data_IF_237976514161
#
_entry.id   IF_237976514161
#
_cell.length_a   1.000
_cell.length_b   1.000
_cell.length_c   1.000
_cell.angle_alpha   90.00
_cell.angle_beta   90.00
_cell.angle_gamma   90.00
#
_symmetry.space_group_name_H-M   'P 1'
#
loop_
_entity.id
_entity.type
_entity.pdbx_description
1 polymer ?
#
# COMPACT_ATOMS: atom_id res chain seq x y z
N UNK A 1 -61.03 34.26 -11.94
CA UNK A 1 -60.28 33.87 -10.46
C UNK A 1 -60.11 32.60 -10.67
N UNK A 2 -60.22 31.73 -12.18
CA UNK A 2 -59.67 30.34 -12.16
C UNK A 2 -58.47 30.27 -12.43
N UNK A 3 -58.44 31.16 -13.56
CA UNK A 3 -56.63 31.10 -14.42
C UNK A 3 -55.44 31.35 -13.19
N UNK A 4 -55.56 31.93 -12.37
CA UNK A 4 -54.55 32.57 -11.15
C UNK A 4 -54.99 30.83 -10.59
N UNK A 5 -55.78 30.17 -10.10
CA UNK A 5 -55.65 29.06 -9.51
C UNK A 5 -54.40 27.83 -10.67
N UNK A 6 -55.16 27.97 -11.47
CA UNK A 6 -54.44 27.20 -12.72
C UNK A 6 -52.72 27.06 -12.66
N UNK A 7 -52.87 28.55 -12.64
CA UNK A 7 -50.92 29.00 -12.92
C UNK A 7 -50.70 28.58 -11.83
N UNK A 8 -50.67 28.70 -10.13
CA UNK A 8 -50.25 28.44 -9.04
C UNK A 8 -50.23 26.71 -9.17
N UNK A 9 -50.79 26.15 -9.28
CA UNK A 9 -51.22 24.77 -9.74
C UNK A 9 -50.04 24.19 -10.19
N UNK A 10 -49.92 24.59 -11.50
CA UNK A 10 -49.49 23.95 -12.64
C UNK A 10 -47.59 24.47 -12.88
N UNK A 11 -47.46 25.57 -11.47
CA UNK A 11 -46.22 25.81 -11.12
C UNK A 11 -45.53 24.61 -9.87
N UNK A 12 -46.82 24.50 -9.19
CA UNK A 12 -46.35 23.71 -8.27
C UNK A 12 -46.33 21.96 -8.53
N UNK A 13 -47.05 21.46 -9.72
CA UNK A 13 -46.47 20.07 -10.02
C UNK A 13 -45.63 20.45 -10.71
N UNK A 14 -44.74 21.40 -11.76
CA UNK A 14 -43.72 21.60 -12.17
C UNK A 14 -42.07 20.86 -10.90
N UNK A 15 -42.60 21.68 -9.81
CA UNK A 15 -41.60 21.83 -8.83
C UNK A 15 -41.58 20.41 -8.52
N UNK A 16 -42.85 20.17 -8.13
CA UNK A 16 -42.61 18.41 -7.44
C UNK A 16 -42.52 17.21 -8.16
N UNK A 17 -42.54 17.56 -9.80
CA UNK A 17 -42.19 16.85 -11.02
C UNK A 17 -40.42 16.90 -10.70
N UNK A 18 -39.70 18.23 -10.64
CA UNK A 18 -38.37 17.91 -10.67
C UNK A 18 -37.82 17.73 -9.63
N UNK A 19 -38.58 17.73 -8.09
CA UNK A 19 -37.72 17.01 -6.92
C UNK A 19 -38.03 15.70 -6.90
N UNK A 20 -39.17 14.90 -7.95
CA UNK A 20 -39.05 13.59 -8.03
C UNK A 20 -38.11 12.92 -8.89
N UNK A 21 -37.80 13.69 -10.31
CA UNK A 21 -36.54 13.70 -11.15
C UNK A 21 -35.49 13.39 -10.17
N UNK A 22 -35.34 14.15 -9.76
CA UNK A 22 -33.82 14.25 -8.92
C UNK A 22 -33.69 13.36 -7.53
N UNK A 23 -35.01 12.89 -7.15
CA UNK A 23 -35.06 11.71 -6.46
C UNK A 23 -34.52 10.00 -6.92
N UNK A 24 -35.09 10.38 -8.15
CA UNK A 24 -35.08 9.15 -8.91
C UNK A 24 -33.18 8.90 -9.23
N UNK A 25 -33.16 9.93 -10.06
CA UNK A 25 -31.65 10.36 -10.33
C UNK A 25 -30.47 9.54 -9.32
N UNK A 26 -30.73 10.33 -8.05
CA UNK A 26 -29.86 9.71 -7.22
C UNK A 26 -30.17 8.24 -6.75
N UNK A 27 -31.46 7.74 -6.69
CA UNK A 27 -31.23 6.17 -6.59
C UNK A 27 -30.79 5.31 -7.73
N UNK A 28 -30.74 5.77 -8.98
CA UNK A 28 -30.04 4.96 -9.87
C UNK A 28 -28.55 5.59 -9.62
N UNK A 29 -27.99 6.45 -9.62
CA UNK A 29 -27.09 6.53 -9.22
C UNK A 29 -26.56 5.60 -7.87
N UNK A 30 -26.96 5.40 -6.95
CA UNK A 30 -26.62 4.36 -5.70
C UNK A 30 -27.01 3.00 -6.38
N UNK A 31 -28.25 2.64 -7.03
CA UNK A 31 -27.77 0.97 -7.55
C UNK A 31 -26.81 1.12 -8.51
N UNK A 32 -25.76 2.01 -9.46
CA UNK A 32 -25.51 1.97 -10.31
C UNK A 32 -23.62 1.49 -9.33
N UNK A 33 -23.60 2.82 -8.22
CA UNK A 33 -22.59 2.27 -7.32
C UNK A 33 -22.71 0.79 -6.40
N UNK A 34 -23.89 0.82 -6.11
CA UNK A 34 -24.00 -0.99 -5.66
C UNK A 34 -23.73 -1.96 -6.27
N UNK A 35 -24.61 -2.19 -7.67
CA UNK A 35 -24.14 -3.34 -8.34
C UNK A 35 -23.13 -3.32 -9.49
N UNK A 36 -22.57 -2.06 -9.89
CA UNK A 36 -21.46 -2.02 -10.94
C UNK A 36 -19.55 -2.27 -10.55
N UNK A 37 -19.54 -1.21 -9.49
CA UNK A 37 -18.46 -0.89 -8.31
C UNK A 37 -18.36 -1.34 -7.59
N UNK A 38 -19.62 -2.12 -6.95
CA UNK A 38 -19.98 -2.79 -5.54
C UNK A 38 -18.82 -4.38 -5.31
N UNK A 39 -18.65 -4.56 -5.92
CA UNK A 39 -17.72 -5.86 -6.16
C UNK A 39 -16.32 -5.69 -5.82
N UNK A 40 -16.07 -4.60 -6.52
CA UNK A 40 -14.26 -3.58 -6.60
C UNK A 40 -14.42 -3.15 -5.69
N UNK A 41 -15.19 -2.06 -5.05
CA UNK A 41 -14.90 -1.35 -4.20
C UNK A 41 -14.78 -2.63 -2.10
N UNK A 42 -15.71 -3.15 -2.25
CA UNK A 42 -15.40 -4.39 -1.21
C UNK A 42 -14.65 -5.19 -1.29
N UNK A 43 -14.25 -5.23 -2.35
CA UNK A 43 -12.44 -6.14 -2.64
C UNK A 43 -11.17 -5.29 -2.15
N UNK A 44 -11.32 -4.16 -2.58
CA UNK A 44 -10.41 -3.21 -2.16
C UNK A 44 -10.69 -3.25 -0.52
N UNK A 45 -12.02 -2.89 -0.04
CA UNK A 45 -12.13 -3.10 1.37
C UNK A 45 -11.80 -4.15 2.37
N UNK A 46 -12.13 -4.68 1.26
CA UNK A 46 -10.99 -6.18 2.15
C UNK A 46 -9.82 -6.26 2.41
N UNK A 47 -8.76 -5.79 1.54
CA UNK A 47 -7.32 -5.71 1.21
C UNK A 47 -6.71 -4.43 2.38
N UNK A 48 -8.01 -3.58 2.39
CA UNK A 48 -7.82 -2.83 3.27
C UNK A 48 -8.06 -2.61 4.68
N UNK A 49 -8.83 -3.38 5.34
CA UNK A 49 -9.67 -3.42 6.43
C UNK A 49 -8.48 -4.45 7.34
N UNK A 50 -7.82 -3.69 8.18
CA UNK A 50 -7.24 -4.42 9.34
C UNK A 50 -6.15 -5.24 9.24
N UNK A 51 -5.29 -4.83 9.10
CA UNK A 51 -3.77 -6.29 9.21
C UNK A 51 -3.91 -6.00 10.80
N UNK A 52 -4.51 -7.11 11.26
CA UNK A 52 -3.96 -7.67 12.82
C UNK A 52 -2.24 -8.10 12.99
N UNK A 53 -1.61 -7.37 13.07
CA UNK A 53 -0.08 -7.65 13.24
C UNK A 53 -0.14 -7.95 14.73
N UNK A 54 0.58 -9.22 14.70
CA UNK A 54 0.57 -9.84 15.97
C UNK A 54 2.05 -9.08 16.57
N UNK A 55 1.84 -8.59 17.81
CA UNK A 55 2.75 -8.22 18.66
C UNK A 55 3.57 -9.13 19.24
N UNK A 56 4.77 -9.63 19.08
CA UNK A 56 5.18 -10.67 19.87
C UNK A 56 5.49 -10.05 21.53
N UNK A 57 5.52 -10.82 22.03
CA UNK A 57 5.90 -10.10 23.82
C UNK A 57 7.69 -10.36 23.63
N UNK A 58 8.06 -9.12 24.48
CA UNK A 58 9.20 -8.90 24.54
C UNK A 58 9.89 -10.17 25.60
N UNK A 59 11.05 -10.45 25.00
CA UNK A 59 12.00 -11.63 25.67
C UNK A 59 12.35 -10.96 27.06
N UNK A 60 12.63 -11.55 28.25
CA UNK A 60 12.74 -11.27 29.63
C UNK A 60 14.56 -10.87 29.17
N UNK A 61 14.78 -10.24 29.98
CA UNK A 61 16.74 -9.97 30.75
C UNK A 61 16.49 -11.03 30.75
N UNK A 62 18.22 -11.66 30.37
CA UNK A 62 18.85 -12.47 31.92
C UNK A 62 20.13 -11.73 32.94
N UNK A 63 19.73 -11.42 34.27
CA UNK A 63 20.74 -11.39 35.06
C UNK A 63 21.79 -12.10 35.81
N UNK A 64 23.13 -11.62 36.19
CA UNK A 64 23.81 -12.32 37.04
C UNK A 64 23.18 -12.45 38.39
N UNK A 65 24.11 -13.05 39.62
CA UNK A 65 23.29 -12.94 40.88
C UNK A 65 23.95 -11.17 41.41
N UNK A 66 25.05 -10.73 40.89
CA UNK A 66 25.28 -9.45 41.24
C UNK A 66 24.37 -8.23 40.57
N UNK A 67 23.16 -8.75 39.42
CA UNK A 67 22.39 -8.00 38.85
C UNK A 67 23.35 -7.26 37.40
N UNK A 68 24.34 -7.42 37.09
CA UNK A 68 24.93 -7.57 35.40
C UNK A 68 24.01 -7.99 34.93
N UNK A 69 23.89 -7.69 33.78
CA UNK A 69 22.92 -7.94 32.33
C UNK A 69 24.27 -8.95 31.70
N UNK A 70 23.36 -10.33 31.36
CA UNK A 70 23.75 -11.49 30.66
C UNK A 70 23.53 -11.68 29.58
N UNK A 71 22.26 -11.37 28.91
CA UNK A 71 21.52 -11.32 27.87
C UNK A 71 20.50 -10.21 27.65
N UNK A 72 20.03 -9.94 26.58
CA UNK A 72 19.09 -8.78 26.36
C UNK A 72 18.72 -8.92 24.53
N UNK A 73 16.90 -8.51 24.30
CA UNK A 73 17.54 -8.47 23.11
C UNK A 73 17.46 -6.98 22.53
N UNK A 74 17.85 -6.65 21.84
CA UNK A 74 17.63 -5.47 21.24
C UNK A 74 17.83 -5.16 19.73
N UNK A 75 17.07 -4.25 19.07
CA UNK A 75 16.80 -3.95 17.64
C UNK A 75 17.72 -4.02 17.04
N UNK A 76 17.51 -4.58 15.81
CA UNK A 76 18.95 -4.32 14.98
C UNK A 76 18.27 -3.81 13.59
N UNK A 77 18.90 -2.62 12.69
CA UNK A 77 18.59 -2.18 11.61
C UNK A 77 19.25 -2.96 10.50
N UNK A 78 18.63 -3.15 9.33
CA UNK A 78 19.17 -4.40 8.05
C UNK A 78 19.10 -3.09 6.87
N UNK A 79 19.99 -2.89 6.13
CA UNK A 79 20.07 -2.41 5.24
C UNK A 79 19.12 -3.28 4.19
N UNK A 80 18.50 -2.31 3.04
CA UNK A 80 17.68 -3.56 2.55
C UNK A 80 17.99 -3.13 0.86
N UNK A 81 18.01 -3.71 -0.68
CA UNK A 81 18.10 -2.81 -1.44
C UNK A 81 16.45 -3.35 -2.65
N UNK A 82 15.78 -2.53 -2.81
CA UNK A 82 14.82 -2.76 -3.70
C UNK A 82 15.42 -2.48 -5.28
N UNK A 83 16.13 -3.50 -6.12
CA UNK A 83 16.69 -3.25 -7.37
C UNK A 83 15.52 -3.19 -8.30
N UNK A 84 14.60 -3.27 -8.22
CA UNK A 84 12.97 -3.50 -9.17
C UNK A 84 12.67 -2.03 -9.77
N UNK A 85 13.20 -0.31 -8.49
CA UNK A 85 12.51 0.38 -8.33
C UNK A 85 13.55 1.33 -9.83
N UNK A 86 15.15 0.83 -9.94
CA UNK A 86 15.79 1.45 -10.36
C UNK A 86 16.18 1.54 -12.02
N UNK A 87 15.81 2.39 -12.49
CA UNK A 87 16.16 2.32 -14.28
C UNK A 87 16.89 1.63 -14.81
N UNK A 88 16.80 0.85 -15.74
CA UNK A 88 17.18 -0.26 -16.61
C UNK A 88 18.82 0.02 -17.57
N UNK A 89 18.69 1.12 -17.65
CA UNK A 89 20.35 2.40 -18.46
C UNK A 89 20.86 2.28 -17.06
N UNK A 90 20.72 2.98 -15.70
CA UNK A 90 21.46 3.18 -15.01
C UNK A 90 21.91 2.28 -14.12
N UNK A 91 20.93 1.19 -14.20
CA UNK A 91 21.58 -0.24 -13.51
C UNK A 91 22.19 -0.98 -14.29
N UNK A 92 22.36 -1.12 -14.96
CA UNK A 92 23.03 -2.09 -16.21
C UNK A 92 24.63 -1.25 -16.36
N UNK A 93 24.40 -0.01 -15.69
CA UNK A 93 26.33 0.79 -16.58
C UNK A 93 26.92 1.03 -14.75
N UNK A 94 26.21 1.22 -13.56
CA UNK A 94 26.69 1.11 -12.29
C UNK A 94 26.67 0.13 -11.73
N UNK A 95 25.96 -1.39 -12.43
CA UNK A 95 25.85 -2.15 -10.88
C UNK A 95 27.14 -2.93 -10.93
N UNK A 96 28.30 -2.88 -11.64
CA UNK A 96 29.63 -3.20 -12.19
C UNK A 96 30.47 -2.34 -10.53
N UNK A 97 30.27 -1.06 -10.70
CA UNK A 97 31.06 -0.31 -9.80
C UNK A 97 29.91 -0.46 -8.44
N UNK A 98 29.00 -0.87 -8.39
CA UNK A 98 27.92 -1.13 -6.80
C UNK A 98 28.66 -2.45 -6.89
N UNK A 99 28.62 -3.65 -7.24
CA UNK A 99 29.03 -4.59 -6.58
C UNK A 99 30.78 -4.62 -6.19
N UNK A 100 31.71 -3.77 -6.41
CA UNK A 100 32.79 -3.48 -6.74
C UNK A 100 33.05 -3.09 -5.23
N UNK A 101 32.07 -1.73 -4.79
CA UNK A 101 31.93 -0.83 -3.52
C UNK A 101 31.61 -1.82 -2.76
N UNK A 102 30.49 -2.64 -2.74
CA UNK A 102 30.05 -3.68 -1.40
C UNK A 102 31.11 -5.02 -1.12
N UNK A 103 31.77 -5.65 -2.06
CA UNK A 103 32.84 -6.29 -2.00
C UNK A 103 33.53 -5.60 -0.93
N UNK A 104 34.04 -4.02 -0.93
CA UNK A 104 35.01 -3.59 -0.40
C UNK A 104 34.12 -2.89 0.80
N UNK A 105 33.47 -2.90 0.96
CA UNK A 105 32.66 -2.30 2.08
C UNK A 105 32.78 -3.40 3.04
N UNK A 106 31.88 -4.31 3.22
CA UNK A 106 31.38 -5.35 3.53
C UNK A 106 32.04 -6.40 3.79
N UNK A 107 33.28 -6.67 3.02
CA UNK A 107 34.50 -7.77 2.77
C UNK A 107 34.62 -9.08 3.29
N UNK A 108 32.93 -9.84 2.58
CA UNK A 108 32.13 -11.12 3.39
C UNK A 108 32.69 -12.05 2.15
N UNK A 109 32.19 -11.30 0.72
CA UNK A 109 31.88 -11.79 -0.57
C UNK A 109 32.27 -11.22 -1.91
N UNK A 110 33.04 -11.73 -2.66
CA UNK A 110 33.19 -11.20 -4.07
C UNK A 110 32.55 -10.87 -4.68
N UNK A 111 32.73 -9.47 -5.77
CA UNK A 111 31.84 -8.60 -6.71
C UNK A 111 31.06 -9.69 -7.37
N UNK A 112 31.22 -10.42 -7.93
CA UNK A 112 30.45 -11.40 -8.75
C UNK A 112 29.18 -11.73 -7.82
N UNK A 113 29.70 -12.49 -6.64
CA UNK A 113 28.73 -12.96 -6.03
C UNK A 113 27.64 -11.55 -5.84
N UNK A 114 27.20 -10.57 -5.19
CA UNK A 114 26.32 -9.54 -5.29
C UNK A 114 25.77 -9.29 -6.75
N UNK A 115 26.43 -9.22 -7.56
CA UNK A 115 26.15 -9.10 -8.98
C UNK A 115 24.98 -10.44 -9.01
N UNK A 116 25.16 -11.51 -9.24
CA UNK A 116 24.46 -12.49 -9.54
C UNK A 116 23.13 -12.62 -8.20
N UNK A 117 23.00 -12.07 -6.99
CA UNK A 117 22.48 -11.64 -6.27
C UNK A 117 21.49 -10.62 -6.55
N UNK A 118 21.53 -9.40 -7.00
CA UNK A 118 21.23 -8.21 -7.36
C UNK A 118 20.48 -8.74 -8.69
N UNK A 119 21.31 -9.05 -9.68
CA UNK A 119 20.52 -9.58 -10.85
C UNK A 119 19.13 -10.75 -10.49
N UNK A 120 19.37 -11.53 -9.53
CA UNK A 120 18.16 -12.25 -9.63
C UNK A 120 17.29 -11.49 -9.06
N UNK A 121 17.47 -10.97 -8.12
CA UNK A 121 16.34 -10.00 -6.92
C UNK A 121 15.78 -9.10 -8.08
N UNK A 122 16.12 -8.57 -9.07
CA UNK A 122 15.73 -8.02 -10.24
C UNK A 122 14.62 -8.82 -11.06
N UNK A 123 15.24 -9.93 -11.27
CA UNK A 123 14.38 -10.95 -12.18
C UNK A 123 13.36 -11.26 -11.75
N UNK A 124 13.24 -11.86 -10.40
CA UNK A 124 12.08 -11.88 -9.40
C UNK A 124 11.24 -10.83 -8.94
N UNK A 125 11.39 -9.72 -9.40
CA UNK A 125 11.14 -8.39 -8.80
C UNK A 125 10.54 -8.41 -7.32
N UNK A 126 11.86 -8.76 -6.83
CA UNK A 126 11.88 -8.73 -5.36
C UNK A 126 12.25 -7.11 -4.71
N UNK A 127 11.72 -6.78 -3.82
CA UNK A 127 11.66 -5.20 -3.46
C UNK A 127 12.45 -5.29 -1.96
N UNK A 128 12.72 -6.21 -1.24
CA UNK A 128 13.36 -6.59 -0.18
C UNK A 128 14.70 -7.70 -0.51
N UNK A 129 15.60 -6.95 -1.04
CA UNK A 129 17.03 -7.82 -0.96
C UNK A 129 17.86 -7.36 0.00
N UNK A 130 18.19 -8.65 0.85
CA UNK A 130 19.25 -8.65 2.32
C UNK A 130 20.37 -8.95 1.74
#
# INVERSE_FOLDING_TARGET
MTEVKKDILWRLYLTYAFFVLAGVAIVVQILRIQLVEGEDLRADASEKQIKSVSIAAKRGSIYAEDGSLLAASFPYYRVIMDPSVIDAKVFARDLDSLCLGLSRVLKDQPPSYYKEKILQARRTESKYLV
#
